data_IF_632155795800
#
_entry.id   IF_632155795800
#
_cell.length_a   1.000
_cell.length_b   1.000
_cell.length_c   1.000
_cell.angle_alpha   90.00
_cell.angle_beta   90.00
_cell.angle_gamma   90.00
#
_symmetry.space_group_name_H-M   'P 1'
#
loop_
_entity.id
_entity.type
_entity.pdbx_description
1 polymer ?
#
# COMPACT_ATOMS: atom_id res chain seq x y z
N UNK A 1 -18.11 -29.88 -15.90
CA UNK A 1 -17.66 -29.26 -14.72
C UNK A 1 -17.10 -28.13 -14.26
N UNK A 2 -16.33 -27.71 -15.22
CA UNK A 2 -16.13 -26.16 -15.01
C UNK A 2 -17.00 -24.80 -15.15
N UNK A 3 -18.24 -25.75 -16.12
CA UNK A 3 -19.26 -24.75 -16.86
C UNK A 3 -20.32 -24.55 -15.86
N UNK A 4 -20.36 -25.33 -15.00
CA UNK A 4 -21.85 -25.30 -13.77
C UNK A 4 -21.13 -23.94 -12.93
N UNK A 5 -20.54 -23.86 -12.49
CA UNK A 5 -19.92 -23.00 -11.11
C UNK A 5 -19.83 -21.73 -11.90
N UNK A 6 -19.44 -21.64 -13.37
CA UNK A 6 -19.67 -20.02 -13.53
C UNK A 6 -20.28 -19.76 -14.17
N UNK A 7 -21.70 -20.77 -14.10
CA UNK A 7 -23.22 -19.99 -14.32
C UNK A 7 -23.98 -19.82 -12.85
N UNK A 8 -23.39 -20.45 -12.15
CA UNK A 8 -23.38 -19.89 -11.06
C UNK A 8 -23.15 -19.00 -10.01
N UNK A 9 -21.92 -18.33 -10.66
CA UNK A 9 -21.61 -17.54 -10.14
C UNK A 9 -22.00 -16.36 -11.42
N UNK A 10 -22.70 -16.14 -12.32
CA UNK A 10 -23.06 -15.38 -13.01
C UNK A 10 -24.67 -15.25 -12.81
N UNK A 11 -25.15 -16.25 -11.98
CA UNK A 11 -26.83 -15.94 -11.69
C UNK A 11 -26.76 -15.19 -9.88
N UNK A 12 -25.19 -15.48 -9.64
CA UNK A 12 -25.50 -14.66 -7.82
C UNK A 12 -25.11 -13.61 -8.43
N UNK A 13 -24.13 -13.24 -9.43
CA UNK A 13 -23.98 -11.59 -9.87
C UNK A 13 -25.43 -10.99 -10.25
N UNK A 14 -25.84 -11.67 -11.26
CA UNK A 14 -26.87 -10.92 -11.34
C UNK A 14 -28.34 -10.87 -10.68
N UNK A 15 -28.27 -11.98 -9.23
CA UNK A 15 -29.40 -11.50 -8.44
C UNK A 15 -28.70 -10.76 -7.75
N UNK A 16 -27.52 -10.35 -7.19
CA UNK A 16 -27.30 -9.58 -6.26
C UNK A 16 -27.32 -8.01 -7.17
N UNK A 17 -27.33 -7.90 -8.20
CA UNK A 17 -27.04 -6.37 -8.83
C UNK A 17 -28.71 -6.09 -9.39
N UNK A 18 -29.73 -7.28 -9.47
CA UNK A 18 -30.94 -7.02 -8.73
C UNK A 18 -31.82 -6.48 -7.88
N UNK A 19 -31.05 -7.05 -6.60
CA UNK A 19 -31.10 -6.71 -5.62
C UNK A 19 -30.62 -5.21 -4.83
N UNK A 20 -29.26 -5.12 -5.32
CA UNK A 20 -28.70 -3.62 -5.38
C UNK A 20 -29.70 -1.99 -5.74
N UNK A 21 -29.94 -3.03 -7.50
CA UNK A 21 -31.39 -1.69 -7.50
C UNK A 21 -32.28 -2.02 -7.29
N UNK A 22 -32.76 -2.73 -6.69
CA UNK A 22 -34.15 -3.02 -6.18
C UNK A 22 -33.90 -2.35 -4.35
N UNK A 23 -32.98 -1.75 -4.35
CA UNK A 23 -33.14 -0.91 -2.34
C UNK A 23 -33.01 -1.97 -1.30
N UNK A 24 -33.27 -3.18 -1.32
CA UNK A 24 -33.66 -4.48 -0.34
C UNK A 24 -32.34 -4.21 0.85
N UNK A 25 -32.79 -3.34 2.06
CA UNK A 25 -32.41 -3.50 2.98
C UNK A 25 -31.56 -4.44 3.31
N UNK A 26 -31.77 -5.76 3.07
CA UNK A 26 -31.21 -7.14 3.76
C UNK A 26 -29.83 -7.39 3.66
N UNK A 27 -29.43 -7.27 2.14
CA UNK A 27 -28.12 -8.01 1.90
C UNK A 27 -27.39 -7.07 2.21
N UNK A 28 -27.45 -5.75 2.22
CA UNK A 28 -26.77 -4.50 2.49
C UNK A 28 -26.37 -4.58 3.61
N UNK A 29 -27.45 -4.80 4.84
CA UNK A 29 -27.66 -5.09 6.43
C UNK A 29 -26.65 -6.12 6.49
N UNK A 30 -27.21 -7.42 5.81
CA UNK A 30 -25.86 -8.63 5.86
C UNK A 30 -24.61 -8.61 5.63
N UNK A 31 -24.34 -7.54 4.84
CA UNK A 31 -22.62 -7.63 4.72
C UNK A 31 -22.34 -6.80 5.68
N UNK A 32 -23.12 -5.37 6.22
CA UNK A 32 -22.18 -4.56 6.77
C UNK A 32 -22.42 -5.63 8.61
N UNK A 33 -23.28 -6.37 8.26
CA UNK A 33 -23.48 -7.06 9.79
C UNK A 33 -21.66 -7.99 9.56
N UNK A 34 -21.87 -8.75 8.87
CA UNK A 34 -20.52 -9.24 8.85
C UNK A 34 -19.25 -8.55 9.14
N UNK A 35 -19.11 -7.01 8.17
CA UNK A 35 -18.15 -6.37 8.69
C UNK A 35 -17.88 -6.34 10.50
N UNK A 36 -19.03 -5.66 10.92
CA UNK A 36 -18.94 -5.28 12.20
C UNK A 36 -18.79 -6.40 13.29
N UNK A 37 -19.85 -7.53 13.24
CA UNK A 37 -19.44 -8.72 13.84
C UNK A 37 -18.92 -9.58 13.80
N UNK A 38 -18.28 -10.23 12.62
CA UNK A 38 -17.17 -11.62 12.46
C UNK A 38 -16.18 -10.34 12.02
N UNK A 39 -15.63 -9.75 10.92
CA UNK A 39 -14.88 -8.80 10.87
C UNK A 39 -14.16 -7.87 11.86
N UNK A 40 -15.17 -7.18 12.51
CA UNK A 40 -14.28 -6.29 13.74
C UNK A 40 -13.81 -5.07 13.29
N UNK A 41 -14.41 -4.74 11.75
CA UNK A 41 -13.42 -3.47 11.30
C UNK A 41 -12.18 -3.56 11.03
N UNK A 42 -11.65 -5.23 10.79
CA UNK A 42 -10.22 -5.20 10.25
C UNK A 42 -9.59 -4.30 9.34
N UNK A 43 -10.48 -4.09 8.39
CA UNK A 43 -10.07 -3.23 7.17
C UNK A 43 -10.09 -2.20 7.71
N UNK A 44 -10.51 -1.17 8.97
CA UNK A 44 -10.47 0.03 9.02
C UNK A 44 -9.18 0.34 10.29
N UNK A 45 -8.28 -0.97 11.16
CA UNK A 45 -7.51 -0.76 12.48
C UNK A 45 -6.53 -1.44 12.35
N UNK A 46 -5.24 -1.10 11.69
CA UNK A 46 -5.53 0.42 11.20
C UNK A 46 -5.51 -0.17 9.56
N UNK A 47 -6.17 1.01 8.94
CA UNK A 47 -7.05 0.60 7.17
C UNK A 47 -5.39 0.93 6.70
N UNK A 48 -4.65 -0.12 6.00
CA UNK A 48 -4.03 -0.15 4.76
C UNK A 48 -4.19 0.49 3.65
N UNK A 49 -3.89 1.47 3.32
CA UNK A 49 -3.96 2.49 1.98
C UNK A 49 -2.82 1.43 1.26
N UNK A 50 -3.11 0.36 0.35
CA UNK A 50 -2.01 0.41 -0.30
C UNK A 50 -1.49 0.86 -2.02
N UNK A 51 -0.44 1.44 -2.45
CA UNK A 51 -0.68 1.99 -4.01
C UNK A 51 0.64 1.14 -4.70
N UNK A 52 0.29 0.60 -5.48
CA UNK A 52 1.42 0.11 -6.48
C UNK A 52 1.84 1.32 -7.50
N UNK A 53 2.87 1.40 -7.95
CA UNK A 53 3.02 2.24 -8.77
C UNK A 53 4.72 1.33 -9.35
N UNK A 54 5.11 2.03 -10.48
CA UNK A 54 6.34 2.51 -10.94
C UNK A 54 7.32 3.33 -11.26
N UNK A 55 8.40 3.30 -10.82
CA UNK A 55 9.81 4.22 -11.15
C UNK A 55 10.58 3.79 -11.81
N UNK A 56 11.10 4.38 -12.91
CA UNK A 56 12.50 4.33 -13.77
C UNK A 56 13.23 5.18 -13.86
N UNK A 57 14.37 4.43 -14.19
CA UNK A 57 15.50 5.52 -14.71
C UNK A 57 16.54 4.99 -15.41
N UNK A 58 16.49 6.25 -16.33
CA UNK A 58 17.15 6.12 -17.56
C UNK A 58 18.69 6.44 -16.41
N UNK A 59 19.89 4.99 -17.15
CA UNK A 59 21.67 4.99 -16.74
C UNK A 59 21.29 4.67 -15.07
N UNK A 60 21.90 4.92 -14.66
CA UNK A 60 23.08 4.40 -12.89
C UNK A 60 21.92 5.16 -12.11
N UNK A 61 21.68 4.99 -10.80
CA UNK A 61 20.83 5.51 -9.96
C UNK A 61 21.47 6.70 -9.54
N UNK A 62 22.47 7.36 -10.52
CA UNK A 62 23.31 8.41 -10.06
C UNK A 62 23.20 9.34 -8.86
N UNK A 63 22.87 10.06 -8.31
CA UNK A 63 23.60 10.09 -7.10
C UNK A 63 22.39 9.81 -5.98
N UNK A 64 22.94 8.38 -5.43
CA UNK A 64 22.36 7.90 -4.15
C UNK A 64 21.31 8.65 -3.55
N UNK A 65 21.87 9.91 -2.62
CA UNK A 65 21.31 11.02 -1.90
C UNK A 65 19.99 11.68 -2.74
N UNK A 66 19.90 11.61 -4.14
CA UNK A 66 19.00 12.80 -5.06
C UNK A 66 17.67 11.54 -5.31
N UNK A 67 18.14 10.59 -5.23
CA UNK A 67 17.27 9.03 -5.86
C UNK A 67 16.40 8.85 -4.20
N UNK A 68 17.02 8.64 -3.42
CA UNK A 68 16.71 8.76 -1.80
C UNK A 68 15.46 9.69 -1.84
N UNK A 69 15.73 11.26 -2.05
CA UNK A 69 14.94 12.33 -1.92
C UNK A 69 13.51 11.98 -3.22
N UNK A 70 13.92 11.25 -4.15
CA UNK A 70 12.89 10.85 -5.13
C UNK A 70 11.97 10.06 -4.66
N UNK A 71 12.73 9.28 -3.64
CA UNK A 71 11.42 8.04 -3.51
C UNK A 71 10.68 8.81 -2.38
N UNK A 72 11.39 9.50 -1.48
CA UNK A 72 10.76 9.89 -0.14
C UNK A 72 9.44 10.99 -0.88
N UNK A 73 10.34 11.89 -1.54
CA UNK A 73 8.63 12.74 -2.53
C UNK A 73 7.51 12.02 -3.03
N UNK A 74 7.91 10.95 -3.76
CA UNK A 74 7.14 10.52 -4.19
C UNK A 74 6.07 9.28 -3.40
N UNK A 75 6.36 8.73 -2.13
CA UNK A 75 5.71 7.97 -1.29
C UNK A 75 5.03 9.22 0.03
N UNK A 76 5.56 10.31 -0.08
CA UNK A 76 4.98 11.49 1.15
C UNK A 76 3.44 12.12 -0.28
N UNK A 77 3.92 12.30 -1.46
CA UNK A 77 2.79 12.91 -2.36
C UNK A 77 1.76 11.55 -2.17
N UNK A 78 1.95 10.52 -2.18
CA UNK A 78 1.12 8.99 -2.31
C UNK A 78 0.38 9.04 -1.42
N UNK A 79 0.92 9.53 0.32
CA UNK A 79 0.17 9.48 1.29
C UNK A 79 -0.96 10.50 1.48
N UNK A 80 -0.55 11.85 -0.07
CA UNK A 80 -1.38 13.22 0.84
C UNK A 80 -2.37 13.16 -0.07
N UNK A 81 -2.08 12.42 -1.58
CA UNK A 81 -3.03 12.21 -2.13
C UNK A 81 -4.16 11.04 -1.47
N UNK A 82 -4.43 10.15 -1.08
CA UNK A 82 -4.72 9.22 -0.02
C UNK A 82 -5.84 9.89 1.31
N UNK A 83 -4.83 10.76 2.04
CA UNK A 83 -5.68 12.11 2.58
C UNK A 83 -6.47 12.85 2.15
N UNK A 84 -6.39 13.49 1.13
CA UNK A 84 -6.90 14.72 0.69
C UNK A 84 -8.39 13.80 -0.10
N UNK A 85 -8.56 12.48 -0.79
CA UNK A 85 -9.48 11.90 -1.61
C UNK A 85 -10.17 11.40 -0.53
N UNK A 86 -9.72 10.84 0.58
CA UNK A 86 -10.38 10.05 1.57
C UNK A 86 -11.45 10.96 2.76
N UNK A 87 -12.29 11.81 2.14
CA UNK A 87 -13.00 12.47 2.79
C UNK A 87 -14.66 12.00 2.63
N UNK A 88 -15.51 12.60 3.87
CA UNK A 88 -16.81 12.34 3.85
C UNK A 88 -17.47 12.94 2.41
N UNK A 89 -18.56 12.48 2.24
CA UNK A 89 -19.57 13.18 1.51
C UNK A 89 -20.33 14.84 1.61
N UNK A 90 -20.25 14.93 2.91
CA UNK A 90 -21.26 15.68 3.24
C UNK A 90 -20.43 17.30 3.12
N UNK A 91 -21.30 18.46 3.66
CA UNK A 91 -20.70 19.51 3.27
C UNK A 91 -20.59 20.30 4.61
N UNK A 92 -19.54 21.09 5.02
CA UNK A 92 -17.93 20.71 4.70
C UNK A 92 -17.78 18.86 4.89
N UNK A 93 -17.08 18.91 3.55
CA UNK A 93 -16.07 17.60 3.47
C UNK A 93 -15.12 17.64 4.88
N UNK A 94 -15.13 16.25 5.90
CA UNK A 94 -14.11 15.99 6.62
C UNK A 94 -13.29 14.78 6.50
N UNK A 95 -11.91 15.22 6.66
CA UNK A 95 -11.02 13.88 6.74
C UNK A 95 -11.24 13.06 7.29
N UNK A 96 -11.30 11.56 6.92
CA UNK A 96 -11.59 9.81 7.10
C UNK A 96 -10.61 9.51 8.13
N UNK A 97 -9.30 10.12 7.83
CA UNK A 97 -8.30 9.31 8.84
C UNK A 97 -7.23 10.57 9.37
N UNK A 98 -6.62 10.01 10.41
CA UNK A 98 -5.19 11.11 10.51
C UNK A 98 -3.77 10.72 9.42
N UNK A 99 -2.92 11.11 9.81
CA UNK A 99 -1.58 10.91 9.20
C UNK A 99 -1.00 9.55 9.55
N UNK A 100 -0.51 9.00 8.50
CA UNK A 100 -0.44 7.12 9.45
C UNK A 100 0.34 6.76 9.93
N UNK A 101 0.32 6.44 10.96
CA UNK A 101 1.43 5.64 11.94
C UNK A 101 2.72 4.92 11.77
N UNK A 102 2.29 4.33 10.71
CA UNK A 102 3.30 3.43 9.76
C UNK A 102 3.37 3.68 8.43
N UNK A 103 4.38 3.21 7.99
CA UNK A 103 5.06 3.48 6.44
C UNK A 103 5.24 1.90 5.78
N UNK A 104 5.23 1.56 4.80
CA UNK A 104 5.75 0.88 4.34
C UNK A 104 6.16 1.02 2.79
N UNK A 105 7.22 0.51 2.48
CA UNK A 105 7.48 0.48 0.86
C UNK A 105 8.25 -0.93 0.41
N UNK A 106 7.72 -1.43 -0.76
CA UNK A 106 8.05 -2.70 -0.77
C UNK A 106 8.81 -2.45 -2.59
N UNK A 107 9.74 -3.22 -2.33
CA UNK A 107 10.04 -3.64 -4.05
C UNK A 107 9.06 -4.77 -4.52
N UNK A 108 8.69 -4.91 -5.71
CA UNK A 108 7.45 -5.50 -5.89
C UNK A 108 8.29 -6.89 -7.10
N UNK A 109 9.46 -5.88 -7.51
CA UNK A 109 9.93 -6.75 -8.81
C UNK A 109 10.95 -5.02 -8.97
N UNK A 110 11.93 -6.07 -9.78
CA UNK A 110 12.93 -5.30 -10.61
C UNK A 110 13.67 -5.53 -11.55
N UNK A 111 13.87 -4.53 -13.03
CA UNK A 111 13.58 -5.08 -14.33
C UNK A 111 14.86 -4.01 -14.68
N UNK A 112 16.54 -4.51 -14.91
CA UNK A 112 17.41 -4.17 -16.22
C UNK A 112 16.71 -3.40 -17.27
N UNK A 113 16.91 -1.98 -17.41
CA UNK A 113 16.50 -1.83 -18.86
C UNK A 113 18.08 -1.65 -19.78
N UNK A 114 18.01 -1.49 -21.24
CA UNK A 114 18.97 -0.88 -21.50
C UNK A 114 19.67 0.28 -21.14
N UNK A 115 19.19 0.97 -21.02
CA UNK A 115 19.69 2.04 -20.58
C UNK A 115 20.09 2.19 -18.67
N UNK A 116 19.21 1.55 -17.85
CA UNK A 116 19.01 1.80 -16.58
C UNK A 116 18.39 0.75 -15.84
N UNK A 117 17.44 1.53 -15.29
CA UNK A 117 16.18 -0.38 -14.19
C UNK A 117 14.98 0.74 -14.13
N UNK A 118 13.74 -0.29 -13.77
CA UNK A 118 12.57 -0.06 -13.56
C UNK A 118 12.31 -0.32 -12.39
N UNK A 119 11.50 0.05 -11.15
CA UNK A 119 11.65 -0.55 -10.35
C UNK A 119 9.51 -0.54 -9.63
N UNK A 120 9.15 -1.46 -9.78
CA UNK A 120 7.55 -1.84 -9.40
C UNK A 120 7.84 -1.54 -7.95
N UNK A 121 6.76 -0.56 -7.55
CA UNK A 121 7.04 -0.12 -5.67
C UNK A 121 5.49 -0.33 -5.41
N UNK A 122 5.40 -1.14 -4.03
CA UNK A 122 3.92 -1.44 -3.27
C UNK A 122 4.36 0.03 -2.05
N UNK A 123 4.06 1.10 -1.80
CA UNK A 123 3.66 2.07 -1.09
C UNK A 123 2.36 1.52 -0.12
N UNK A 124 2.43 1.38 1.49
CA UNK A 124 1.71 0.82 2.12
C UNK A 124 1.79 2.03 3.51
N UNK A 125 0.33 2.55 3.72
CA UNK A 125 -0.02 3.39 4.59
C UNK A 125 -0.39 3.05 5.88
N UNK A 126 -0.26 3.14 7.40
CA UNK A 126 -0.99 2.86 8.10
C UNK A 126 -2.18 3.73 9.16
N UNK A 127 -3.55 4.24 8.20
CA UNK A 127 -4.37 4.96 8.74
C UNK A 127 -4.98 4.21 9.93
N UNK A 128 -5.40 5.79 10.63
CA UNK A 128 -6.18 5.86 11.75
C UNK A 128 -7.42 6.17 10.99
N UNK A 129 -9.18 5.47 11.45
CA UNK A 129 -9.91 6.26 11.18
C UNK A 129 -10.41 7.26 12.00
N UNK A 130 -10.92 8.00 12.02
CA UNK A 130 -11.57 9.35 12.95
C UNK A 130 -12.50 8.88 13.27
N UNK A 131 -13.75 7.68 12.53
CA UNK A 131 -14.87 7.20 12.51
C UNK A 131 -15.34 6.10 12.91
N UNK A 132 -14.03 5.44 12.83
CA UNK A 132 -14.66 3.93 14.09
C UNK A 132 -14.01 3.94 15.35
N UNK A 133 -14.88 3.62 16.01
CA UNK A 133 -15.20 3.73 17.42
C UNK A 133 -14.17 2.72 18.30
N UNK A 134 -14.04 2.49 19.66
CA UNK A 134 -13.29 1.38 19.92
C UNK A 134 -14.11 0.35 19.76
N UNK A 135 -15.26 -0.07 19.96
CA UNK A 135 -16.25 -1.46 19.58
C UNK A 135 -16.27 -1.71 18.19
N UNK A 136 -15.34 -1.05 17.41
CA UNK A 136 -15.74 -1.00 15.85
C UNK A 136 -16.77 -0.65 15.02
N UNK A 137 -17.44 0.05 15.90
CA UNK A 137 -18.76 0.54 14.98
C UNK A 137 -18.07 1.65 14.12
N UNK A 138 -18.59 1.80 12.96
CA UNK A 138 -17.91 2.89 12.19
C UNK A 138 -19.46 4.00 12.05
N UNK A 139 -19.19 5.54 12.15
CA UNK A 139 -20.15 6.19 12.49
C UNK A 139 -20.47 7.08 11.20
N UNK A 140 -19.70 6.68 10.02
CA UNK A 140 -20.34 7.70 8.98
C UNK A 140 -21.13 6.22 7.85
N UNK A 141 -21.35 5.19 8.42
CA UNK A 141 -22.23 4.53 7.87
C UNK A 141 -23.36 4.50 8.43
N UNK A 142 -24.43 4.66 7.34
CA UNK A 142 -25.92 5.51 7.46
C UNK A 142 -26.54 4.06 8.16
N UNK A 143 -26.52 2.68 9.06
CA UNK A 143 -27.13 2.27 9.91
C UNK A 143 -26.55 2.90 11.61
N UNK A 144 -25.26 3.52 11.60
CA UNK A 144 -24.79 4.42 12.86
C UNK A 144 -25.43 5.33 12.97
N UNK A 145 -25.62 6.32 11.34
CA UNK A 145 -25.56 7.48 11.37
C UNK A 145 -27.43 7.82 11.06
N UNK A 146 -28.29 7.18 11.70
CA UNK A 146 -29.90 7.98 11.61
C UNK A 146 -30.16 7.72 9.94
N UNK A 147 -29.10 6.72 8.91
CA UNK A 147 -30.17 6.59 8.09
C UNK A 147 -29.09 7.48 6.85
N UNK A 148 -28.29 8.54 7.36
CA UNK A 148 -27.44 9.34 6.70
C UNK A 148 -25.89 8.37 5.84
N UNK A 149 -26.06 8.40 4.84
CA UNK A 149 -24.81 7.63 4.22
C UNK A 149 -23.52 9.20 3.80
N UNK A 150 -22.66 8.96 4.92
CA UNK A 150 -21.93 10.11 4.66
C UNK A 150 -20.49 9.63 4.82
N UNK A 151 -20.29 8.48 3.65
CA UNK A 151 -19.20 7.35 3.22
C UNK A 151 -18.62 8.26 2.22
N UNK A 152 -17.46 8.27 1.91
CA UNK A 152 -16.82 8.47 0.55
C UNK A 152 -17.01 6.86 -0.58
N UNK A 153 -17.17 7.68 -2.08
CA UNK A 153 -17.47 6.74 -2.77
C UNK A 153 -16.15 5.11 -2.67
N UNK A 154 -15.25 5.28 -2.55
CA UNK A 154 -14.30 4.20 -2.30
C UNK A 154 -14.69 3.44 -0.94
N UNK A 155 -15.27 4.03 0.27
CA UNK A 155 -15.65 3.52 1.65
C UNK A 155 -16.98 2.92 1.03
N UNK A 156 -17.84 3.97 0.23
CA UNK A 156 -19.23 3.08 -0.01
C UNK A 156 -19.09 1.78 -0.54
N UNK A 157 -17.98 1.57 -1.72
CA UNK A 157 -17.67 0.61 -2.58
C UNK A 157 -17.19 -0.61 -2.00
N UNK A 158 -16.31 -0.57 -1.02
CA UNK A 158 -15.59 -0.96 -0.25
C UNK A 158 -16.19 -2.47 0.04
N UNK A 159 -16.14 -4.27 0.14
CA UNK A 159 -16.97 -4.55 0.05
C UNK A 159 -18.08 -5.02 -0.68
N UNK A 160 -18.16 -4.23 -2.06
CA UNK A 160 -19.31 -5.01 -3.23
C UNK A 160 -18.90 -6.20 -3.76
N UNK A 161 -20.07 -6.94 -3.05
CA UNK A 161 -20.11 -8.35 -3.66
C UNK A 161 -19.55 -8.70 -4.72
N UNK A 162 -19.99 -8.22 -5.57
CA UNK A 162 -19.77 -8.18 -7.17
C UNK A 162 -17.92 -8.21 -7.44
N UNK A 163 -17.39 -7.58 -6.89
CA UNK A 163 -15.50 -6.82 -6.67
C UNK A 163 -14.99 -8.39 -6.58
N UNK A 164 -14.27 -8.26 -8.01
CA UNK A 164 -13.16 -9.67 -8.22
C UNK A 164 -11.56 -8.94 -7.39
N UNK A 165 -11.04 -10.60 -7.21
CA UNK A 165 -9.90 -9.66 -6.78
C UNK A 165 -8.96 -8.70 -7.44
N UNK A 166 -8.41 -7.62 -7.24
CA UNK A 166 -7.49 -6.99 -7.75
C UNK A 166 -8.36 -5.73 -8.57
N UNK A 167 -9.90 -5.97 -8.08
CA UNK A 167 -10.64 -4.48 -8.16
C UNK A 167 -10.98 -3.23 -7.64
N UNK A 168 -11.25 -2.09 -7.43
CA UNK A 168 -11.67 -1.26 -6.39
C UNK A 168 -12.82 -2.28 -5.57
N UNK A 169 -12.61 -1.85 -3.68
CA UNK A 169 -13.33 -2.13 -3.45
C UNK A 169 -13.53 -3.74 -2.78
N UNK A 170 -13.13 -4.41 -3.31
CA UNK A 170 -12.37 -5.69 -3.42
C UNK A 170 -12.37 -5.78 -1.42
N UNK A 171 -13.08 -6.78 -0.72
CA UNK A 171 -13.03 -7.17 0.37
C UNK A 171 -12.93 -8.80 0.50
N UNK A 172 -12.28 -9.57 0.80
CA UNK A 172 -11.79 -10.83 0.70
C UNK A 172 -12.82 -11.44 1.99
N UNK A 173 -13.39 -10.61 2.84
CA UNK A 173 -14.13 -11.52 3.84
C UNK A 173 -16.02 -11.38 3.34
N UNK A 174 -16.51 -9.80 2.89
CA UNK A 174 -17.37 -9.96 2.38
C UNK A 174 -17.26 -10.51 0.71
N UNK A 175 -16.41 -11.57 0.21
CA UNK A 175 -16.55 -12.10 -1.10
C UNK A 175 -16.81 -13.77 -0.35
N UNK A 176 -16.35 -13.97 0.60
CA UNK A 176 -16.16 -15.34 1.34
C UNK A 176 -17.95 -15.01 2.01
N UNK A 177 -18.01 -14.28 2.79
CA UNK A 177 -19.78 -14.67 3.17
C UNK A 177 -20.93 -14.39 1.52
N UNK A 178 -20.28 -13.72 0.79
CA UNK A 178 -21.05 -13.87 -0.42
C UNK A 178 -20.62 -14.67 -1.29
N UNK A 179 -20.03 -15.53 -1.12
CA UNK A 179 -19.37 -16.72 -1.99
C UNK A 179 -20.16 -18.52 -1.41
N UNK A 180 -20.46 -18.27 0.08
CA UNK A 180 -20.93 -19.21 1.13
C UNK A 180 -22.39 -18.82 1.64
N UNK A 181 -22.79 -17.94 1.19
CA UNK A 181 -24.27 -17.42 1.77
C UNK A 181 -25.04 -18.42 1.29
N UNK A 182 -25.22 -19.26 0.45
CA UNK A 182 -25.99 -20.56 0.32
C UNK A 182 -25.48 -22.01 0.95
N UNK A 183 -24.52 -22.03 1.49
CA UNK A 183 -23.86 -23.65 2.44
C UNK A 183 -25.09 -23.60 3.39
N UNK A 184 -24.30 -24.76 4.24
CA UNK A 184 -25.36 -24.80 5.97
C UNK A 184 -24.25 -23.11 6.53
N UNK A 185 -24.58 -23.51 7.92
CA UNK A 185 -24.15 -22.42 8.80
C UNK A 185 -22.78 -22.46 9.22
N UNK A 186 -22.68 -23.99 9.34
CA UNK A 186 -20.99 -24.13 9.51
C UNK A 186 -19.73 -24.10 8.36
N UNK A 187 -20.11 -24.20 7.06
CA UNK A 187 -19.17 -23.99 6.03
C UNK A 187 -19.07 -22.42 6.24
N UNK A 188 -20.47 -21.79 6.37
CA UNK A 188 -20.37 -20.15 6.01
C UNK A 188 -19.44 -19.88 6.99
N UNK A 189 -19.44 -19.86 8.06
CA UNK A 189 -18.72 -19.33 9.24
C UNK A 189 -17.30 -19.94 9.01
N UNK A 190 -17.10 -20.97 8.75
CA UNK A 190 -15.46 -21.71 8.28
C UNK A 190 -14.96 -20.44 7.76
N UNK A 191 -16.00 -20.23 6.06
CA UNK A 191 -15.21 -19.66 5.25
C UNK A 191 -14.90 -18.27 5.26
N UNK A 192 -15.73 -17.22 6.31
CA UNK A 192 -15.60 -16.33 6.56
C UNK A 192 -14.89 -16.14 8.22
N UNK A 193 -14.37 -17.43 8.67
CA UNK A 193 -13.31 -17.15 9.56
C UNK A 193 -12.00 -17.22 8.92
N UNK A 194 -12.10 -18.27 8.16
CA UNK A 194 -11.05 -18.67 7.45
C UNK A 194 -10.27 -16.77 6.40
N UNK A 195 -11.40 -16.19 5.67
CA UNK A 195 -10.95 -14.96 5.17
C UNK A 195 -10.57 -13.96 6.12
N UNK A 196 -11.36 -13.74 7.45
CA UNK A 196 -10.86 -12.96 8.96
C UNK A 196 -9.41 -13.47 9.00
N UNK A 197 -9.02 -14.63 9.44
CA UNK A 197 -7.48 -14.86 9.73
C UNK A 197 -6.64 -14.42 8.54
N UNK A 198 -6.62 -14.73 7.19
CA UNK A 198 -6.05 -14.62 6.18
C UNK A 198 -6.10 -12.83 6.08
N UNK A 199 -6.89 -11.87 6.68
CA UNK A 199 -6.26 -10.33 6.43
C UNK A 199 -5.72 -9.57 7.86
N UNK A 200 -6.52 -9.93 8.79
CA UNK A 200 -5.58 -10.07 10.08
C UNK A 200 -3.76 -10.55 9.86
N UNK A 201 -3.55 -11.64 9.43
CA UNK A 201 -2.34 -11.89 9.24
C UNK A 201 -1.36 -11.45 8.51
N UNK A 202 -2.05 -10.96 7.23
CA UNK A 202 -1.60 -9.83 6.16
C UNK A 202 -1.20 -8.86 6.99
N UNK A 203 -2.49 -8.02 7.61
CA UNK A 203 -2.04 -6.92 8.48
C UNK A 203 -0.85 -6.32 9.27
N UNK A 204 -1.01 -7.76 9.86
CA UNK A 204 0.21 -7.70 11.35
C UNK A 204 1.24 -7.76 10.22
N UNK A 205 1.36 -8.97 9.73
CA UNK A 205 2.76 -8.82 9.09
C UNK A 205 3.42 -7.48 8.15
N UNK A 206 2.20 -6.99 7.34
CA UNK A 206 2.63 -5.49 6.88
C UNK A 206 2.74 -4.32 7.96
N UNK A 207 2.34 -4.47 9.54
CA UNK A 207 2.39 -3.79 10.10
C UNK A 207 3.85 -4.17 10.94
N UNK A 208 3.97 -5.50 11.50
CA UNK A 208 5.69 -5.89 11.66
C UNK A 208 6.82 -5.38 10.83
N UNK A 209 6.45 -5.14 9.57
CA UNK A 209 7.56 -4.78 8.55
C UNK A 209 7.53 -3.50 8.26
N UNK A 210 6.74 -2.60 8.80
CA UNK A 210 6.63 -0.91 8.60
C UNK A 210 7.65 -0.28 9.52
N UNK A 211 7.63 0.69 9.01
CA UNK A 211 8.57 2.11 9.78
C UNK A 211 7.92 2.98 10.25
N UNK A 212 8.16 3.61 11.13
CA UNK A 212 7.25 4.76 12.07
C UNK A 212 7.37 6.47 10.99
N UNK A 213 8.60 6.56 10.55
CA UNK A 213 8.41 7.83 9.25
C UNK A 213 8.71 6.93 7.83
N UNK A 214 8.19 7.97 6.67
CA UNK A 214 8.37 7.84 5.69
C UNK A 214 9.69 7.80 5.05
N UNK A 215 10.94 8.44 5.85
CA UNK A 215 12.35 8.26 5.41
C UNK A 215 12.77 7.08 6.21
N UNK A 216 12.77 6.53 7.12
CA UNK A 216 13.20 4.88 7.01
C UNK A 216 12.65 4.06 6.28
N UNK A 217 11.07 4.00 5.58
CA UNK A 217 10.58 3.26 4.68
C UNK A 217 11.36 3.28 3.71
N UNK A 218 11.64 4.76 3.06
CA UNK A 218 12.53 4.96 1.92
C UNK A 218 13.88 4.28 2.04
N UNK A 219 14.64 4.62 3.72
CA UNK A 219 16.04 4.37 3.71
C UNK A 219 16.06 2.38 3.45
N UNK A 220 15.46 1.99 4.24
CA UNK A 220 15.12 0.51 4.08
C UNK A 220 14.79 -0.32 2.22
N UNK A 221 14.25 0.33 1.53
CA UNK A 221 14.17 -0.09 -0.18
C UNK A 221 15.43 0.79 -0.64
N UNK A 222 16.26 1.78 -0.11
CA UNK A 222 17.69 2.12 -0.86
C UNK A 222 18.71 1.19 -0.19
N UNK A 223 18.54 0.04 0.94
CA UNK A 223 19.67 -0.57 0.76
C UNK A 223 19.46 -1.99 0.16
N UNK A 224 17.83 -2.42 0.23
CA UNK A 224 17.86 -3.33 -0.91
C UNK A 224 17.72 -3.17 -2.51
N UNK A 225 17.49 -2.01 -2.94
CA UNK A 225 18.15 -1.53 -4.19
C UNK A 225 19.41 -2.46 -4.24
N UNK A 226 20.20 -1.91 -3.83
CA UNK A 226 21.74 -2.36 -4.00
C UNK A 226 21.87 -3.81 -4.25
N UNK A 227 21.16 -4.94 -4.38
CA UNK A 227 20.93 -6.14 -4.26
C UNK A 227 20.34 -6.25 -6.29
N UNK A 228 19.61 -5.23 -6.81
CA UNK A 228 19.05 -5.43 -7.96
C UNK A 228 19.87 -4.78 -9.05
N UNK A 229 20.76 -3.41 -8.58
CA UNK A 229 22.06 -2.73 -9.07
C UNK A 229 23.17 -3.64 -9.30
N UNK A 230 23.76 -4.30 -10.77
CA UNK A 230 25.08 -4.96 -10.84
C UNK A 230 25.88 -3.83 -10.47
N UNK A 231 27.20 -5.10 -9.93
CA UNK A 231 28.48 -3.60 -9.45
C UNK A 231 29.25 -3.36 -10.50
N UNK A 232 28.50 -2.62 -11.55
CA UNK A 232 28.91 -1.26 -12.08
C UNK A 232 29.54 -0.10 -11.66
N UNK A 233 29.33 -0.18 -10.77
CA UNK A 233 29.73 1.46 -10.11
C UNK A 233 30.42 0.95 -8.31
N UNK A 234 31.02 -0.30 -8.48
CA UNK A 234 32.55 -0.08 -7.53
C UNK A 234 33.65 0.02 -8.50
N UNK A 235 33.72 0.51 -9.91
CA UNK A 235 34.29 1.06 -10.79
C UNK A 235 34.64 2.62 -10.68
N UNK A 236 33.71 3.18 -10.07
CA UNK A 236 34.24 4.52 -9.87
C UNK A 236 34.02 5.40 -8.70
N UNK A 237 33.94 4.59 -7.31
CA UNK A 237 34.39 4.79 -6.20
C UNK A 237 36.24 4.41 -5.86
N UNK A 238 36.79 4.97 -7.20
CA UNK A 238 37.84 5.37 -6.84
C UNK A 238 38.02 6.54 -7.69
N UNK A 239 37.08 7.90 -6.38
CA UNK A 239 37.63 8.89 -5.55
C UNK A 239 39.40 8.88 -4.97
N UNK A 240 39.99 8.32 -5.68
CA UNK A 240 41.44 8.81 -5.27
C UNK A 240 41.19 10.24 -5.12
N UNK A 241 41.20 10.50 -3.87
CA UNK A 241 41.36 11.85 -4.16
C UNK A 241 42.97 11.89 -5.02
N UNK A 242 43.14 12.86 -6.62
CA UNK A 242 44.17 12.83 -7.14
C UNK A 242 44.76 14.14 -5.59
N UNK A 243 45.67 14.02 -5.33
CA UNK A 243 46.08 15.25 -4.70
C UNK A 243 46.44 16.24 -5.83
N UNK A 244 45.79 17.15 -5.72
CA UNK A 244 45.53 18.31 -6.69
C UNK A 244 47.28 18.44 -6.91
N UNK A 245 47.78 18.62 -8.25
CA UNK A 245 49.21 18.67 -8.73
C UNK A 245 50.29 19.72 -7.81
N UNK A 246 49.22 20.70 -7.20
CA UNK A 246 49.95 22.01 -6.19
C UNK A 246 49.84 22.04 -5.30
N UNK A 247 48.87 20.50 -4.65
CA UNK A 247 48.64 20.47 -3.01
C UNK A 247 49.93 20.08 -2.18
N UNK A 248 50.04 20.42 -0.95
CA UNK A 248 51.11 19.72 -0.19
C UNK A 248 51.42 18.21 -0.11
N UNK A 249 52.33 17.14 -0.63
CA UNK A 249 52.69 15.94 -1.03
C UNK A 249 52.44 15.14 0.17
N UNK A 250 51.71 14.38 0.04
CA UNK A 250 50.90 13.53 1.46
C UNK A 250 52.17 12.94 2.10
N UNK A 251 53.34 12.53 1.47
CA UNK A 251 54.93 11.88 2.23
C UNK A 251 55.54 12.84 3.18
N UNK A 252 54.87 14.41 3.80
CA UNK A 252 55.10 14.85 4.60
C UNK A 252 56.63 15.77 4.04
N UNK A 253 56.97 16.08 2.72
CA UNK A 253 58.16 16.64 2.99
C UNK A 253 57.84 18.19 2.75
N UNK A 254 56.53 18.27 3.05
CA UNK A 254 56.43 20.03 2.99
C UNK A 254 56.30 20.50 1.51
N UNK A 255 56.98 19.59 0.54
CA UNK A 255 56.96 19.88 -1.23
C UNK A 255 55.41 20.12 -1.73
N UNK A 256 55.41 20.58 -2.62
CA UNK A 256 54.24 20.46 -3.57
C UNK A 256 54.03 19.30 -4.35
N UNK A 257 52.84 18.80 -4.67
CA UNK A 257 52.98 16.90 -4.70
C UNK A 257 53.77 17.23 -6.11
N UNK A 258 53.53 17.67 -7.30
CA UNK A 258 54.38 17.73 -8.83
C UNK A 258 55.77 18.29 -8.64
N UNK A 259 56.37 18.53 -7.44
CA UNK A 259 57.59 18.50 -7.10
C UNK A 259 58.13 17.24 -6.35
N UNK A 260 57.51 16.30 -6.28
CA UNK A 260 57.68 15.42 -5.21
C UNK A 260 57.31 14.06 -6.13
N UNK A 261 56.16 13.19 -5.37
CA UNK A 261 55.93 11.99 -5.70
C UNK A 261 55.44 12.22 -7.14
N UNK A 262 54.78 13.34 -7.53
CA UNK A 262 53.85 13.88 -8.93
C UNK A 262 55.13 14.35 -9.71
N UNK A 263 56.22 14.25 -9.68
CA UNK A 263 57.20 14.26 -11.26
C UNK A 263 57.12 13.45 -11.96
N UNK A 264 56.13 13.89 -12.95
CA UNK A 264 56.60 13.83 -14.38
C UNK A 264 56.63 14.54 -15.24
#
# INVERSE_FOLDING_TARGET
MQTDANLLICKAKQDIMLSMNEGSNTITDYFSATCVNSCKALCCKPWWGIIAYSVGKDGSVGSPARFRAELLKGLQTRCARIMDAYITNEKPPRRLFRPPQRYNLLIKNAQKTATGFKLDLIAMFAFECLYLSGDHSCSIHPTQNAGRDIRPPHCSALGAPVAKEGETGFCRVIRAAALSQHTDAARRDEAITNAVEFERNTSERHYADSFTTAEEAVDAVMERIKEYIPDTQQSNMAGKATVGRNAPCPCGSGQKFKKCHGKG
#
